data_IF_505316776192
#
_entry.id   IF_505316776192
#
_cell.length_a   1.000
_cell.length_b   1.000
_cell.length_c   1.000
_cell.angle_alpha   90.00
_cell.angle_beta   90.00
_cell.angle_gamma   90.00
#
_symmetry.space_group_name_H-M   'P 1'
#
loop_
_entity.id
_entity.type
_entity.pdbx_description
1 polymer ?
#
# COMPACT_ATOMS: atom_id res chain seq x y z
N UNK A 1 12.31 -1.80 -55.62
CA UNK A 1 13.28 -1.63 -56.76
C UNK A 1 14.69 -1.38 -56.80
N UNK A 2 15.65 -1.82 -57.27
CA UNK A 2 17.01 -2.74 -56.99
C UNK A 2 17.17 -3.59 -56.04
N UNK A 3 17.48 -4.45 -56.24
CA UNK A 3 18.60 -5.52 -55.86
C UNK A 3 18.81 -6.73 -56.30
N UNK A 4 18.83 -7.15 -57.65
CA UNK A 4 20.15 -8.19 -58.15
C UNK A 4 20.75 -7.81 -59.35
N UNK A 5 22.30 -7.92 -58.99
CA UNK A 5 23.03 -8.13 -60.20
C UNK A 5 24.24 -8.85 -59.45
N UNK A 6 24.65 -9.65 -60.20
CA UNK A 6 26.23 -10.27 -60.27
C UNK A 6 25.85 -11.75 -59.61
N UNK A 7 26.00 -12.95 -60.44
CA UNK A 7 27.07 -13.56 -60.71
C UNK A 7 26.94 -14.63 -61.64
N UNK A 8 27.71 -15.02 -62.87
CA UNK A 8 28.15 -15.25 -63.63
C UNK A 8 29.42 -15.90 -63.86
N UNK A 9 29.42 -17.60 -64.57
CA UNK A 9 30.14 -18.21 -64.51
C UNK A 9 31.10 -19.09 -63.92
N UNK A 10 31.22 -20.25 -64.08
CA UNK A 10 32.04 -21.63 -63.77
C UNK A 10 32.56 -21.69 -62.27
N UNK A 11 31.85 -23.15 -62.24
CA UNK A 11 32.59 -24.31 -61.26
C UNK A 11 31.34 -25.35 -61.52
N UNK A 12 31.76 -26.09 -62.55
CA UNK A 12 30.32 -27.56 -63.13
C UNK A 12 31.02 -28.69 -62.15
N UNK A 13 31.68 -28.98 -60.93
CA UNK A 13 31.59 -29.79 -59.64
C UNK A 13 31.52 -30.37 -57.97
N UNK A 14 31.30 -29.37 -57.83
CA UNK A 14 30.34 -29.19 -56.23
C UNK A 14 28.96 -29.47 -55.76
N UNK A 15 28.45 -29.71 -57.03
CA UNK A 15 26.56 -29.28 -57.57
C UNK A 15 25.39 -30.34 -56.22
N UNK A 16 25.73 -30.87 -55.63
CA UNK A 16 25.10 -31.74 -55.22
C UNK A 16 24.67 -31.13 -53.35
N UNK A 17 25.86 -30.83 -52.74
CA UNK A 17 25.56 -30.25 -51.34
C UNK A 17 25.46 -28.78 -51.44
N UNK A 18 25.76 -28.01 -52.07
CA UNK A 18 25.49 -26.67 -52.09
C UNK A 18 23.59 -26.13 -52.68
N UNK A 19 23.55 -27.18 -53.37
CA UNK A 19 22.21 -26.45 -53.75
C UNK A 19 21.20 -27.15 -52.17
N UNK A 20 21.34 -27.71 -51.97
CA UNK A 20 20.45 -27.67 -50.18
C UNK A 20 20.79 -26.56 -49.69
N UNK A 21 21.74 -26.05 -49.11
CA UNK A 21 22.04 -24.99 -48.45
C UNK A 21 21.87 -23.79 -48.67
N UNK A 22 21.80 -23.57 -49.93
CA UNK A 22 20.77 -22.39 -51.15
C UNK A 22 19.82 -22.15 -51.01
N UNK A 23 18.74 -23.21 -50.56
CA UNK A 23 17.29 -23.88 -50.63
C UNK A 23 17.30 -23.26 -49.15
N UNK A 24 17.86 -23.64 -48.19
CA UNK A 24 17.47 -23.52 -46.64
C UNK A 24 17.67 -21.73 -46.51
N UNK A 25 18.66 -21.21 -46.95
CA UNK A 25 18.58 -19.90 -46.76
C UNK A 25 17.86 -19.61 -47.72
N UNK A 26 17.39 -19.43 -48.27
CA UNK A 26 15.98 -18.97 -49.59
C UNK A 26 15.00 -19.09 -48.73
N UNK A 27 14.86 -19.98 -48.18
CA UNK A 27 13.15 -20.32 -47.59
C UNK A 27 13.02 -19.89 -45.91
N UNK A 28 14.69 -19.71 -45.47
CA UNK A 28 14.89 -18.61 -44.13
C UNK A 28 14.98 -17.80 -43.95
N UNK A 29 15.26 -17.22 -45.53
CA UNK A 29 15.09 -15.72 -45.98
C UNK A 29 13.61 -15.29 -46.16
N UNK A 30 12.80 -16.01 -46.57
CA UNK A 30 11.79 -16.10 -46.98
C UNK A 30 10.23 -15.88 -45.24
N UNK A 31 11.26 -17.12 -44.62
CA UNK A 31 10.17 -17.01 -43.59
C UNK A 31 10.83 -15.89 -42.64
N UNK A 32 11.76 -15.50 -42.96
CA UNK A 32 12.28 -14.12 -42.16
C UNK A 32 11.13 -12.86 -42.91
N UNK A 33 11.14 -12.45 -43.76
CA UNK A 33 10.49 -11.59 -44.31
C UNK A 33 8.90 -12.00 -44.51
N UNK A 34 8.32 -12.69 -44.19
CA UNK A 34 6.83 -13.48 -43.40
C UNK A 34 6.84 -12.78 -42.10
N UNK A 35 7.58 -13.21 -41.64
CA UNK A 35 7.64 -13.29 -40.11
C UNK A 35 7.78 -11.08 -39.90
N UNK A 36 8.75 -10.70 -40.67
CA UNK A 36 8.44 -8.51 -40.78
C UNK A 36 7.41 -8.27 -41.26
N UNK A 37 6.38 -9.35 -41.99
CA UNK A 37 5.19 -8.46 -42.42
C UNK A 37 3.86 -9.25 -41.62
N UNK A 38 4.32 -9.84 -40.81
CA UNK A 38 3.09 -10.49 -39.24
C UNK A 38 3.68 -9.95 -37.91
N UNK A 39 4.78 -9.24 -38.27
CA UNK A 39 5.42 -8.39 -37.12
C UNK A 39 4.42 -7.92 -36.83
N UNK A 40 3.69 -8.07 -36.17
CA UNK A 40 2.61 -6.64 -35.35
C UNK A 40 3.34 -5.30 -35.63
N UNK A 41 2.87 -4.77 -36.41
CA UNK A 41 2.80 -2.90 -36.28
C UNK A 41 2.39 -2.59 -34.75
N UNK A 42 2.80 -3.36 -34.05
CA UNK A 42 3.36 -2.13 -32.60
C UNK A 42 3.29 -0.84 -32.68
N UNK A 43 2.35 -0.27 -33.27
CA UNK A 43 2.02 1.39 -32.76
C UNK A 43 2.76 1.56 -32.00
N UNK A 44 3.91 1.40 -31.71
CA UNK A 44 4.59 1.82 -30.36
C UNK A 44 3.89 3.65 -30.95
N UNK A 45 3.25 3.82 -29.68
CA UNK A 45 3.06 5.06 -28.95
C UNK A 45 3.76 6.09 -29.81
N UNK A 46 4.06 6.84 -30.46
CA UNK A 46 5.25 7.99 -30.56
C UNK A 46 5.14 9.26 -29.16
N UNK A 47 5.76 8.42 -28.36
CA UNK A 47 5.39 8.99 -27.20
C UNK A 47 5.90 11.05 -27.69
N UNK A 48 4.79 11.75 -27.62
CA UNK A 48 4.99 13.11 -27.68
C UNK A 48 5.94 13.71 -26.94
N UNK A 49 7.31 14.02 -27.72
CA UNK A 49 8.34 14.78 -27.12
C UNK A 49 7.76 15.89 -25.74
N UNK A 50 6.32 16.35 -25.66
CA UNK A 50 5.87 17.10 -24.73
C UNK A 50 4.76 16.87 -24.54
N UNK A 51 4.55 15.40 -24.19
CA UNK A 51 3.25 14.80 -23.33
C UNK A 51 4.46 15.34 -21.72
N UNK A 52 3.13 16.48 -21.34
CA UNK A 52 2.88 16.26 -19.55
C UNK A 52 3.74 15.33 -19.21
N UNK A 53 4.48 14.96 -17.87
CA UNK A 53 4.97 13.78 -17.06
C UNK A 53 3.47 13.43 -16.63
N UNK A 54 3.47 12.18 -16.91
CA UNK A 54 2.34 10.65 -16.36
C UNK A 54 2.29 11.26 -15.00
N UNK A 55 3.10 11.50 -14.17
CA UNK A 55 2.68 11.05 -12.90
C UNK A 55 2.45 12.97 -12.52
N UNK A 56 1.52 13.37 -11.50
CA UNK A 56 1.71 14.88 -11.02
C UNK A 56 2.31 14.56 -9.47
N UNK A 57 2.71 16.02 -9.42
CA UNK A 57 3.56 15.73 -7.55
C UNK A 57 2.35 15.91 -6.69
N UNK A 58 2.25 15.48 -5.26
CA UNK A 58 1.30 14.88 -4.51
C UNK A 58 -0.01 14.30 -4.64
N UNK A 59 0.18 13.60 -5.69
CA UNK A 59 -0.99 12.66 -5.87
C UNK A 59 -0.32 11.14 -6.23
N UNK A 60 -1.63 10.12 -4.87
CA UNK A 60 -1.31 8.66 -4.91
C UNK A 60 -1.95 8.06 -5.99
N UNK A 61 -1.11 7.30 -6.35
CA UNK A 61 -1.44 6.35 -8.03
C UNK A 61 -1.59 5.12 -7.24
N UNK A 62 -3.05 4.26 -7.40
CA UNK A 62 -2.75 2.96 -7.36
C UNK A 62 -3.77 2.10 -8.63
N UNK A 63 -3.14 0.65 -8.90
CA UNK A 63 -3.86 -0.30 -9.89
C UNK A 63 -5.65 -0.09 -9.72
N UNK A 64 -6.07 0.12 -10.88
CA UNK A 64 -7.44 0.38 -11.13
C UNK A 64 -8.15 -1.27 -11.04
N UNK A 65 -9.59 -1.38 -10.82
CA UNK A 65 -9.68 -2.32 -10.79
C UNK A 65 -10.65 -2.71 -8.71
N UNK A 66 -11.54 -3.67 -8.80
CA UNK A 66 -12.53 -3.62 -8.12
C UNK A 66 -12.97 -5.16 -7.66
N UNK A 67 -11.99 -5.73 -6.44
CA UNK A 67 -13.05 -7.13 -6.00
C UNK A 67 -14.12 -7.16 -5.62
N UNK A 68 -15.06 -7.97 -6.22
CA UNK A 68 -16.21 -8.39 -5.30
C UNK A 68 -16.59 -9.20 -4.34
N UNK A 69 -17.83 -9.88 -3.80
CA UNK A 69 -17.61 -10.05 -2.87
C UNK A 69 -17.63 -11.96 -3.39
N UNK A 70 -17.32 -12.14 -4.34
CA UNK A 70 -17.31 -13.43 -4.84
C UNK A 70 -15.69 -13.89 -5.03
N UNK A 71 -14.78 -12.94 -4.79
CA UNK A 71 -13.47 -13.11 -5.14
C UNK A 71 -13.00 -12.79 -6.44
N UNK A 72 -14.12 -12.35 -7.41
CA UNK A 72 -13.48 -11.76 -9.00
C UNK A 72 -13.16 -10.64 -8.67
N UNK A 73 -11.71 -10.33 -9.10
CA UNK A 73 -11.11 -8.97 -9.81
C UNK A 73 -11.80 -8.44 -10.89
N UNK A 74 -12.21 -7.54 -10.79
CA UNK A 74 -12.75 -6.75 -12.18
C UNK A 74 -11.91 -5.88 -12.51
N UNK A 75 -11.71 -5.45 -13.76
CA UNK A 75 -11.23 -4.40 -14.69
C UNK A 75 -12.15 -4.26 -15.65
N UNK A 76 -13.22 -2.91 -15.31
CA UNK A 76 -14.20 -1.99 -16.03
C UNK A 76 -13.90 -1.08 -16.91
N UNK A 77 -13.54 -1.51 -18.16
CA UNK A 77 -12.84 -0.33 -19.15
C UNK A 77 -14.02 0.32 -19.86
N UNK A 78 -15.43 -0.29 -19.33
CA UNK A 78 -16.54 0.50 -19.78
C UNK A 78 -16.47 2.41 -20.05
N UNK A 79 -16.10 3.35 -20.85
CA UNK A 79 -15.91 4.37 -21.06
C UNK A 79 -14.61 5.00 -20.32
N UNK A 80 -13.30 4.11 -20.56
CA UNK A 80 -12.60 4.10 -20.71
C UNK A 80 -11.56 3.77 -22.12
N UNK A 81 -10.84 4.14 -22.39
CA UNK A 81 -9.73 3.87 -23.82
C UNK A 81 -8.46 3.02 -23.37
N UNK A 82 -9.04 1.65 -23.96
CA UNK A 82 -8.06 0.92 -23.32
C UNK A 82 -6.65 1.09 -23.63
N UNK A 83 -6.25 2.33 -24.76
CA UNK A 83 -4.99 2.10 -25.80
C UNK A 83 -4.46 3.31 -24.99
N UNK A 84 -4.86 4.09 -24.16
CA UNK A 84 -4.37 5.62 -23.68
C UNK A 84 -4.90 5.58 -21.81
N UNK A 85 -5.50 4.33 -21.70
CA UNK A 85 -6.01 4.61 -20.15
C UNK A 85 -5.08 4.02 -19.49
N UNK A 86 -3.93 4.50 -18.83
CA UNK A 86 -2.86 4.24 -17.53
C UNK A 86 -3.59 2.89 -16.88
N UNK A 87 -4.34 2.78 -16.64
CA UNK A 87 -4.73 1.27 -15.44
C UNK A 87 -4.67 1.96 -14.09
N UNK A 88 -4.64 3.57 -13.97
CA UNK A 88 -4.85 4.15 -12.67
C UNK A 88 -6.06 4.67 -12.24
N UNK A 89 -6.57 4.02 -10.72
CA UNK A 89 -6.72 5.20 -9.85
C UNK A 89 -6.00 6.48 -9.44
N UNK A 90 -6.99 7.81 -9.06
CA UNK A 90 -6.03 8.92 -8.33
C UNK A 90 -6.45 9.64 -7.38
N UNK A 91 -5.84 9.57 -6.18
CA UNK A 91 -6.00 10.27 -4.74
C UNK A 91 -5.33 11.48 -4.70
N UNK A 92 -5.59 12.84 -4.61
CA UNK A 92 -4.58 13.32 -4.83
C UNK A 92 -4.71 14.27 -3.05
N UNK A 93 -3.75 14.61 -2.80
CA UNK A 93 -3.54 14.92 -1.60
C UNK A 93 -4.42 16.23 -0.53
N UNK A 94 -4.48 17.14 -1.40
CA UNK A 94 -5.65 17.75 -1.24
C UNK A 94 -7.15 17.67 -0.99
N UNK A 95 -7.26 16.37 -1.75
CA UNK A 95 -8.74 15.38 -0.77
C UNK A 95 -8.73 14.80 0.35
N UNK A 96 -7.40 14.39 1.04
CA UNK A 96 -7.33 13.69 2.22
C UNK A 96 -7.13 14.78 3.29
N UNK A 97 -7.36 14.75 4.47
CA UNK A 97 -7.45 15.04 6.13
C UNK A 97 -6.16 14.53 6.36
N UNK A 98 -5.47 15.28 7.34
CA UNK A 98 -4.59 14.59 8.25
C UNK A 98 -5.41 13.43 9.15
N UNK A 99 -4.80 12.47 9.37
CA UNK A 99 -5.45 11.40 10.94
C UNK A 99 -5.05 12.11 12.03
N UNK A 100 -4.31 12.69 11.97
CA UNK A 100 -4.25 13.72 13.09
C UNK A 100 -4.25 15.36 13.10
N UNK A 101 -4.84 15.94 13.99
CA UNK A 101 -4.66 17.55 13.22
C UNK A 101 -3.33 17.98 14.61
N UNK A 102 -3.39 19.20 14.00
CA UNK A 102 -2.44 20.28 14.68
C UNK A 102 -0.80 19.53 14.05
N UNK A 103 -0.49 19.24 13.13
CA UNK A 103 0.98 18.64 12.47
C UNK A 103 0.68 19.89 10.96
N UNK A 104 1.74 19.76 10.95
CA UNK A 104 2.38 20.56 9.78
C UNK A 104 3.87 19.59 9.17
N UNK A 105 4.08 19.84 8.46
CA UNK A 105 5.61 19.78 7.49
C UNK A 105 6.02 20.69 7.49
N UNK A 106 6.11 21.76 8.28
CA UNK A 106 7.20 22.58 8.65
C UNK A 106 7.18 22.23 10.33
N UNK A 107 6.85 21.21 11.20
CA UNK A 107 7.16 20.81 12.47
C UNK A 107 8.88 20.43 12.47
N UNK A 108 9.07 20.69 13.67
CA UNK A 108 10.99 19.85 14.14
C UNK A 108 10.60 18.60 13.95
N UNK A 109 9.45 17.95 13.80
CA UNK A 109 9.52 16.46 14.45
C UNK A 109 7.86 15.96 13.87
N UNK A 110 7.96 14.62 13.58
CA UNK A 110 6.74 13.98 13.59
C UNK A 110 6.97 12.44 13.68
N UNK A 111 6.02 11.86 14.35
CA UNK A 111 6.08 10.10 14.14
C UNK A 111 4.92 9.92 13.83
N UNK A 112 4.23 8.62 13.21
CA UNK A 112 3.43 8.12 13.09
C UNK A 112 3.05 7.43 14.13
N UNK A 113 3.93 6.70 14.60
CA UNK A 113 4.08 5.79 16.02
C UNK A 113 5.02 6.15 16.66
N UNK A 114 4.62 6.29 17.82
CA UNK A 114 5.21 6.75 18.89
C UNK A 114 6.75 5.63 18.89
N UNK A 115 8.37 6.77 19.53
CA UNK A 115 9.24 5.94 20.00
C UNK A 115 8.63 5.42 21.36
N UNK A 116 8.09 5.35 22.17
CA UNK A 116 7.75 4.89 23.22
C UNK A 116 7.07 3.68 23.28
N UNK A 117 7.51 2.72 23.61
CA UNK A 117 6.82 1.25 23.98
C UNK A 117 7.11 0.76 22.11
N UNK A 118 7.69 1.27 21.60
CA UNK A 118 7.47 0.61 20.07
C UNK A 118 8.18 -0.71 20.05
N UNK A 119 8.78 -1.24 20.72
CA UNK A 119 9.56 -2.27 20.94
C UNK A 119 8.29 -3.58 21.31
N UNK A 120 7.27 -3.13 22.09
CA UNK A 120 6.15 -3.70 22.27
C UNK A 120 5.21 -3.67 21.37
N UNK A 121 5.22 -3.02 20.30
CA UNK A 121 4.14 -3.24 18.98
C UNK A 121 4.16 -4.88 19.02
N UNK A 122 2.80 -5.00 18.30
CA UNK A 122 2.97 -6.28 17.50
C UNK A 122 3.24 -6.59 16.30
N UNK A 123 3.22 -5.14 15.93
CA UNK A 123 3.81 -5.73 14.45
C UNK A 123 5.53 -5.68 14.35
N UNK A 124 5.87 -5.17 15.21
CA UNK A 124 7.49 -5.24 15.78
C UNK A 124 7.81 -6.51 16.17
N UNK A 125 6.98 -7.35 16.87
CA UNK A 125 7.55 -8.51 17.34
C UNK A 125 7.86 -9.36 16.31
N UNK A 126 9.42 -10.27 16.33
CA UNK A 126 9.43 -11.47 15.70
C UNK A 126 8.77 -12.07 15.15
N UNK A 127 8.90 -12.92 13.98
CA UNK A 127 8.16 -14.11 13.11
C UNK A 127 8.71 -15.34 14.28
N UNK A 128 7.51 -16.11 14.67
CA UNK A 128 7.89 -17.58 15.68
C UNK A 128 8.22 -17.90 14.52
N UNK A 129 8.32 -19.37 14.60
CA UNK A 129 9.02 -20.35 13.50
C UNK A 129 7.91 -20.99 13.04
N UNK A 130 6.99 -20.88 13.63
CA UNK A 130 5.85 -21.35 12.37
C UNK A 130 5.78 -20.61 11.69
N UNK A 131 5.03 -19.30 11.99
CA UNK A 131 5.03 -17.93 10.81
C UNK A 131 6.15 -18.11 9.65
N UNK A 132 7.86 -18.16 10.04
CA UNK A 132 8.87 -18.40 9.12
C UNK A 132 8.64 -19.43 8.32
N UNK A 133 7.56 -20.63 8.74
CA UNK A 133 7.43 -21.78 7.23
C UNK A 133 6.55 -20.84 6.34
N UNK A 134 5.79 -19.97 6.05
CA UNK A 134 4.87 -19.50 5.01
C UNK A 134 6.07 -18.12 4.32
N UNK A 135 6.29 -19.00 3.74
CA UNK A 135 7.66 -17.97 2.28
C UNK A 135 6.67 -16.64 2.41
N UNK A 136 5.88 -16.47 1.74
CA UNK A 136 4.65 -15.60 1.55
C UNK A 136 5.23 -14.23 3.25
N UNK A 137 4.91 -14.39 3.82
CA UNK A 137 4.65 -14.03 4.64
C UNK A 137 6.35 -13.07 5.31
N UNK A 138 7.11 -14.17 4.99
CA UNK A 138 8.55 -13.98 4.99
C UNK A 138 8.80 -12.63 4.43
N UNK A 139 8.55 -13.04 2.94
CA UNK A 139 8.76 -11.89 1.53
C UNK A 139 7.71 -10.91 2.26
N UNK A 140 6.97 -10.47 2.42
CA UNK A 140 6.30 -9.60 3.25
C UNK A 140 6.67 -8.83 4.15
N UNK A 141 7.84 -9.54 5.23
CA UNK A 141 8.41 -9.30 6.46
C UNK A 141 9.63 -8.41 6.01
N UNK A 142 9.98 -8.98 5.08
CA UNK A 142 11.88 -8.57 4.24
C UNK A 142 11.67 -6.97 3.40
N UNK A 143 10.26 -7.69 2.72
CA UNK A 143 10.09 -6.25 1.72
C UNK A 143 9.25 -5.06 2.59
N UNK A 144 9.07 -4.93 4.10
CA UNK A 144 8.38 -3.87 4.70
C UNK A 144 7.01 -3.75 4.73
N UNK A 145 6.29 -4.73 3.50
CA UNK A 145 4.74 -4.30 3.46
C UNK A 145 4.10 -4.91 4.86
N UNK A 146 4.58 -5.73 5.50
CA UNK A 146 4.05 -6.41 6.66
C UNK A 146 4.20 -5.04 7.84
N UNK A 147 5.18 -4.42 8.22
CA UNK A 147 5.39 -3.67 8.93
C UNK A 147 4.56 -1.86 8.72
N UNK A 148 4.62 -1.91 7.19
CA UNK A 148 4.04 -0.39 6.37
C UNK A 148 2.38 -0.69 6.83
N UNK A 149 2.18 -1.83 7.01
CA UNK A 149 0.49 -2.51 6.95
C UNK A 149 -0.10 -2.54 8.51
N UNK A 150 0.87 -2.99 9.11
CA UNK A 150 0.72 -3.00 10.52
C UNK A 150 0.52 -1.19 11.35
N UNK A 151 1.69 -0.69 10.70
CA UNK A 151 2.22 0.86 11.68
C UNK A 151 1.06 1.53 10.55
N UNK A 152 0.56 1.39 9.50
CA UNK A 152 -0.34 2.34 8.72
C UNK A 152 -2.02 1.98 10.07
N UNK A 153 -2.06 0.89 10.16
CA UNK A 153 -3.27 0.46 11.29
C UNK A 153 -3.42 1.50 12.14
N UNK A 154 -1.33 0.89 12.88
CA UNK A 154 -1.53 2.01 14.51
C UNK A 154 -1.43 3.35 14.11
N UNK A 155 -1.07 3.99 13.05
CA UNK A 155 -1.17 5.32 12.74
C UNK A 155 -2.56 6.29 12.75
N UNK A 156 -3.41 5.32 11.79
CA UNK A 156 -4.45 5.71 11.26
C UNK A 156 -5.96 5.17 12.52
N UNK A 157 -5.96 4.37 12.83
CA UNK A 157 -6.40 3.17 13.53
C UNK A 157 -6.44 3.67 14.69
N UNK A 158 -5.40 3.81 15.38
CA UNK A 158 -5.16 3.64 16.80
C UNK A 158 -5.19 2.08 17.21
N UNK A 159 -5.26 0.90 16.29
CA UNK A 159 -4.80 -0.41 16.84
C UNK A 159 -3.57 -0.75 16.82
N UNK A 160 -3.03 -1.63 17.50
CA UNK A 160 -2.17 -2.20 17.95
C UNK A 160 -2.36 -3.80 17.02
N UNK A 161 -1.71 -3.81 16.07
CA UNK A 161 -1.75 -5.65 15.72
C UNK A 161 -0.83 -5.66 15.02
N UNK A 162 -0.45 -7.15 15.28
CA UNK A 162 0.08 -7.76 14.08
C UNK A 162 -0.56 -8.23 12.75
N UNK A 163 -0.10 -8.00 11.19
CA UNK A 163 -1.06 -8.24 10.27
C UNK A 163 -1.27 -9.84 9.75
N UNK A 164 -2.53 -10.59 9.74
CA UNK A 164 -2.66 -11.45 9.60
C UNK A 164 -2.64 -11.57 7.44
N UNK A 165 -1.07 -12.26 7.41
CA UNK A 165 -0.88 -12.15 5.38
C UNK A 165 -1.47 -13.57 5.19
N UNK A 166 -1.74 -14.01 5.92
CA UNK A 166 -2.70 -15.90 5.81
C UNK A 166 -3.90 -15.73 5.61
N UNK A 167 -4.72 -14.55 5.96
CA UNK A 167 -6.03 -14.68 5.79
C UNK A 167 -6.06 -13.17 4.80
N UNK A 168 -5.01 -12.48 4.38
CA UNK A 168 -4.66 -11.61 3.04
C UNK A 168 -5.25 -13.28 1.41
N UNK A 169 -4.05 -14.34 1.98
CA UNK A 169 -4.08 -14.99 0.69
C UNK A 169 -5.49 -16.02 0.72
N UNK A 170 -5.99 -15.78 1.75
CA UNK A 170 -6.80 -16.86 2.28
C UNK A 170 -8.12 -16.36 1.41
N UNK A 171 -8.66 -14.66 0.75
CA UNK A 171 -9.24 -14.09 0.40
C UNK A 171 -8.86 -13.33 -1.02
N UNK A 172 -7.84 -14.17 -1.66
CA UNK A 172 -7.73 -14.05 -2.76
C UNK A 172 -8.02 -14.21 -4.03
N UNK A 173 -8.26 -13.18 -4.99
CA UNK A 173 -8.49 -13.55 -6.26
C UNK A 173 -9.47 -14.42 -6.44
N UNK A 174 -10.35 -15.48 -7.35
CA UNK A 174 -10.60 -16.61 -8.15
C UNK A 174 -10.32 -16.32 -9.31
N UNK A 175 -10.96 -15.13 -10.08
CA UNK A 175 -11.28 -14.62 -11.49
C UNK A 175 -10.34 -13.19 -11.40
N UNK A 176 -10.13 -12.98 -12.79
CA UNK A 176 -9.76 -11.81 -13.16
C UNK A 176 -10.73 -11.24 -14.54
N UNK A 177 -11.68 -10.61 -14.16
CA UNK A 177 -12.21 -10.04 -15.47
C UNK A 177 -12.22 -8.98 -15.80
N UNK A 178 -11.12 -8.60 -17.37
CA UNK A 178 -11.66 -7.55 -18.08
C UNK A 178 -12.96 -7.15 -18.81
N UNK A 179 -13.60 -6.29 -18.38
CA UNK A 179 -15.09 -5.63 -19.20
C UNK A 179 -14.75 -4.63 -20.50
N UNK A 180 -14.73 -4.85 -21.66
CA UNK A 180 -14.28 -3.56 -22.21
C UNK A 180 -15.88 -2.82 -22.98
N UNK A 181 -15.46 -1.44 -23.66
CA UNK A 181 -16.40 -1.42 -23.74
C UNK A 181 -16.87 -1.75 -25.44
N UNK A 182 -18.67 -2.05 -25.18
CA UNK A 182 -18.62 -2.88 -26.24
C UNK A 182 -18.24 -1.81 -27.78
N UNK A 183 -18.40 -0.54 -28.17
CA UNK A 183 -18.02 0.55 -28.79
C UNK A 183 -16.02 -0.54 -29.46
N UNK A 184 -15.74 -1.13 -28.47
CA UNK A 184 -14.04 -1.45 -29.07
C UNK A 184 -14.00 -2.86 -29.79
N UNK A 185 -15.15 -3.81 -29.82
CA UNK A 185 -15.37 -4.99 -30.76
C UNK A 185 -14.24 -6.00 -30.33
N UNK A 186 -13.68 -5.70 -28.95
CA UNK A 186 -13.42 -6.52 -27.99
C UNK A 186 -14.20 -7.44 -27.11
N UNK A 187 -13.99 -8.84 -26.76
CA UNK A 187 -15.11 -9.91 -25.71
C UNK A 187 -14.21 -9.06 -24.78
N UNK A 188 -15.30 -9.56 -23.53
CA UNK A 188 -14.76 -9.74 -22.11
C UNK A 188 -13.65 -10.69 -21.83
N UNK A 189 -12.56 -10.98 -20.82
CA UNK A 189 -11.33 -11.61 -20.76
C UNK A 189 -12.02 -11.85 -19.52
N UNK A 190 -11.75 -13.27 -19.20
CA UNK A 190 -11.75 -14.11 -17.99
C UNK A 190 -10.82 -15.19 -17.89
N UNK A 191 -9.89 -14.95 -17.10
CA UNK A 191 -9.14 -15.43 -16.47
C UNK A 191 -8.97 -16.06 -15.15
N UNK A 192 -8.44 -17.19 -14.89
CA UNK A 192 -8.66 -17.70 -13.53
C UNK A 192 -7.48 -17.89 -12.68
N UNK A 193 -7.12 -17.26 -11.85
CA UNK A 193 -6.06 -17.12 -10.82
C UNK A 193 -6.01 -18.23 -10.20
N UNK A 194 -5.09 -18.61 -10.50
CA UNK A 194 -4.66 -19.92 -9.21
C UNK A 194 -4.86 -19.70 -7.39
N UNK A 195 -5.33 -20.37 -7.39
CA UNK A 195 -5.44 -20.24 -5.33
C UNK A 195 -4.29 -19.98 -4.99
N UNK A 196 -3.59 -19.04 -4.10
CA UNK A 196 -2.31 -19.12 -3.36
C UNK A 196 -1.78 -19.69 -3.09
N UNK A 197 -0.83 -20.43 -2.51
CA UNK A 197 0.34 -21.01 -1.47
C UNK A 197 0.89 -20.08 -0.44
N UNK A 198 1.62 -20.77 0.31
CA UNK A 198 2.40 -19.62 1.04
C UNK A 198 3.87 -19.57 0.06
N UNK A 199 4.22 -20.17 -0.89
CA UNK A 199 5.32 -20.62 -2.12
C UNK A 199 4.92 -19.62 -3.14
N UNK A 200 3.44 -19.71 -3.63
CA UNK A 200 3.08 -19.18 -4.96
C UNK A 200 2.10 -18.45 -4.58
N UNK A 201 2.22 -16.97 -5.20
CA UNK A 201 1.28 -16.07 -4.78
C UNK A 201 2.03 -14.54 -6.22
N UNK A 202 0.82 -13.91 -6.04
CA UNK A 202 1.05 -12.67 -7.00
C UNK A 202 1.01 -11.64 -5.88
N UNK A 203 1.88 -10.71 -5.68
CA UNK A 203 2.06 -9.70 -4.60
C UNK A 203 1.02 -8.71 -4.83
N UNK A 204 1.04 -8.32 -6.43
CA UNK A 204 -0.15 -7.32 -6.27
C UNK A 204 -1.53 -6.97 -6.49
N UNK A 205 -1.92 -8.38 -6.14
CA UNK A 205 -3.34 -8.72 -5.87
C UNK A 205 -3.19 -8.33 -4.58
N UNK A 206 -2.62 -8.40 -3.45
CA UNK A 206 -2.58 -8.52 -2.45
C UNK A 206 -3.75 -6.74 -1.95
N UNK A 207 -3.34 -6.14 -2.72
CA UNK A 207 -4.12 -3.79 -2.47
C UNK A 207 -5.68 -4.45 -2.88
N UNK A 208 -6.17 -5.16 -3.52
CA UNK A 208 -7.43 -5.58 -4.23
C UNK A 208 -8.52 -6.47 -2.90
N UNK A 209 -7.23 -7.35 -2.37
CA UNK A 209 -7.90 -8.21 -0.89
C UNK A 209 -7.96 -7.60 0.16
N UNK A 210 -6.80 -6.18 0.68
CA UNK A 210 -6.92 -5.24 1.30
C UNK A 210 -8.32 -4.36 0.99
N UNK A 211 -8.01 -3.62 0.03
CA UNK A 211 -9.42 -2.87 -0.58
C UNK A 211 -10.84 -3.47 0.06
N UNK A 212 -11.26 -4.84 -0.78
CA UNK A 212 -12.48 -5.29 -0.51
C UNK A 212 -12.47 -5.98 0.85
N UNK A 213 -11.30 -6.78 1.81
CA UNK A 213 -11.98 -7.22 2.53
C UNK A 213 -11.16 -7.00 4.20
N UNK A 214 -10.11 -5.60 4.09
CA UNK A 214 -9.41 -5.28 5.20
C UNK A 214 -8.30 -6.35 5.39
N UNK A 215 -8.00 -5.50 6.60
CA UNK A 215 -6.58 -6.76 7.28
C UNK A 215 -7.66 -6.99 8.74
N UNK A 216 -7.17 -7.93 9.07
CA UNK A 216 -7.12 -8.70 10.64
C UNK A 216 -6.02 -8.97 11.53
N UNK A 217 -5.62 -9.10 12.93
CA UNK A 217 -4.68 -9.62 13.19
C UNK A 217 -4.37 -11.00 13.91
N UNK A 218 -3.29 -11.16 13.95
CA UNK A 218 -2.80 -12.65 13.83
C UNK A 218 -2.99 -13.30 15.34
N UNK A 219 -3.40 -12.61 16.29
CA UNK A 219 -4.10 -12.81 17.50
C UNK A 219 -5.74 -13.61 17.20
N UNK A 220 -6.18 -13.59 15.81
CA UNK A 220 -7.52 -13.80 15.26
C UNK A 220 -7.45 -14.83 14.35
N UNK A 221 -6.61 -14.87 13.13
CA UNK A 221 -5.93 -15.43 12.06
C UNK A 221 -4.16 -15.51 12.31
N UNK A 222 -3.63 -16.38 12.81
CA UNK A 222 -2.25 -16.87 13.02
C UNK A 222 -1.42 -16.93 11.33
N UNK A 223 -0.91 -16.68 11.28
CA UNK A 223 0.12 -16.34 9.91
C UNK A 223 0.79 -17.87 9.89
N UNK A 224 0.07 -18.99 10.10
CA UNK A 224 0.67 -20.10 10.15
C UNK A 224 0.59 -20.89 9.10
N UNK A 225 -1.61 -20.80 8.66
CA UNK A 225 -1.39 -21.72 7.45
C UNK A 225 -2.47 -20.90 7.02
N UNK A 226 -2.71 -20.62 5.53
CA UNK A 226 -4.00 -20.61 4.91
C UNK A 226 -5.34 -20.59 5.18
N UNK A 227 -5.98 -19.74 5.98
CA UNK A 227 -7.25 -20.69 6.42
C UNK A 227 -8.34 -21.31 5.77
N UNK A 228 -9.39 -22.07 5.96
CA UNK A 228 -10.21 -22.94 4.71
C UNK A 228 -11.26 -21.71 4.98
N UNK A 229 -11.25 -20.75 5.65
CA UNK A 229 -12.60 -19.80 5.80
C UNK A 229 -11.94 -18.40 6.45
N UNK A 230 -12.68 -17.78 6.06
CA UNK A 230 -12.32 -16.22 6.83
C UNK A 230 -13.41 -15.18 7.42
N UNK A 231 -14.22 -15.81 8.01
CA UNK A 231 -15.94 -15.71 8.54
C UNK A 231 -15.68 -15.28 9.59
N UNK A 232 -14.38 -15.85 10.44
CA UNK A 232 -14.39 -16.11 11.85
C UNK A 232 -12.92 -15.95 12.29
N UNK A 233 -13.01 -15.63 13.43
CA UNK A 233 -11.79 -15.77 13.62
C UNK A 233 -11.31 -17.38 14.06
N UNK A 234 -9.42 -18.15 13.73
CA UNK A 234 -9.45 -19.29 14.49
C UNK A 234 -9.11 -19.58 16.04
N UNK A 235 -8.26 -18.20 16.07
CA UNK A 235 -7.88 -18.08 18.22
C UNK A 235 -9.33 -17.87 18.80
N UNK A 236 -9.37 -18.35 19.60
CA UNK A 236 -10.76 -18.26 20.26
C UNK A 236 -10.38 -16.79 20.80
N UNK A 237 -9.34 -15.80 21.73
CA UNK A 237 -9.38 -15.09 21.95
C UNK A 237 -9.03 -13.40 21.21
N UNK A 238 -8.93 -14.07 19.83
CA UNK A 238 -9.01 -13.19 18.76
C UNK A 238 -10.08 -12.15 18.40
N UNK A 239 -10.10 -10.98 17.98
CA UNK A 239 -11.13 -10.11 17.75
C UNK A 239 -11.04 -9.99 16.26
N UNK A 240 -12.32 -10.20 15.55
CA UNK A 240 -12.27 -10.29 14.19
C UNK A 240 -13.14 -9.00 13.62
N UNK A 241 -11.80 -7.91 14.07
CA UNK A 241 -12.09 -6.65 13.22
C UNK A 241 -11.07 -6.53 12.04
N UNK A 242 -11.78 -6.30 11.05
CA UNK A 242 -11.28 -6.13 9.64
C UNK A 242 -10.73 -4.41 9.94
N UNK A 243 -9.45 -4.01 9.53
CA UNK A 243 -9.02 -2.62 9.71
C UNK A 243 -8.16 -2.95 7.89
N UNK A 244 -8.20 -1.30 7.64
CA UNK A 244 -8.31 -0.55 6.30
C UNK A 244 -8.86 -1.40 5.02
N UNK A 245 -10.61 -1.41 5.32
CA UNK A 245 -11.37 -1.84 4.60
C UNK A 245 -11.70 -0.33 3.47
N UNK A 246 -11.19 -0.36 2.05
CA UNK A 246 -11.55 0.75 1.45
C UNK A 246 -10.40 1.11 1.07
N UNK A 247 -9.02 0.62 1.77
CA UNK A 247 -7.22 1.09 1.17
C UNK A 247 -6.45 0.04 0.28
N UNK A 248 -6.27 0.59 -0.46
CA UNK A 248 -5.14 0.06 -1.76
C UNK A 248 -3.59 0.84 -1.25
N UNK A 249 -2.83 -0.27 -1.91
CA UNK A 249 -1.53 0.64 -2.11
C UNK A 249 -1.55 1.25 -3.26
N UNK A 250 -0.81 2.73 -2.82
CA UNK A 250 -0.34 3.26 -4.17
C UNK A 250 0.54 3.58 -3.70
N UNK A 251 1.30 4.28 -5.42
CA UNK A 251 2.71 5.31 -5.66
C UNK A 251 1.99 6.61 -5.53
N UNK A 252 3.32 7.26 -5.06
CA UNK A 252 3.10 8.83 -4.78
C UNK A 252 4.42 9.63 -5.45
N UNK A 253 4.75 10.40 -6.91
CA UNK A 253 5.82 11.09 -6.37
C UNK A 253 5.69 13.03 -5.82
N UNK A 254 6.72 13.07 -5.41
CA UNK A 254 7.15 14.44 -4.95
C UNK A 254 8.22 14.59 -4.21
N UNK A 255 8.50 15.99 -3.89
CA UNK A 255 9.88 16.40 -2.70
C UNK A 255 9.66 15.56 -1.71
N UNK A 256 10.85 16.06 -0.84
CA UNK A 256 10.99 16.09 0.66
C UNK A 256 9.54 16.44 1.42
N UNK A 257 9.06 17.45 1.36
CA UNK A 257 7.86 17.92 1.48
C UNK A 257 6.04 17.25 1.39
N UNK A 258 6.39 16.71 -0.01
CA UNK A 258 5.92 15.87 -0.62
C UNK A 258 5.65 14.51 0.75
N UNK A 259 6.85 13.89 0.79
CA UNK A 259 6.98 12.71 1.75
C UNK A 259 6.27 13.05 3.08
N UNK A 260 7.01 14.12 3.69
CA UNK A 260 6.22 14.79 5.08
C UNK A 260 4.54 14.93 5.40
N UNK A 261 4.34 15.49 4.17
CA UNK A 261 2.86 15.58 3.68
C UNK A 261 1.88 13.84 3.79
N UNK A 262 2.39 13.19 2.97
CA UNK A 262 1.72 11.95 2.70
C UNK A 262 2.18 11.48 4.64
N UNK A 263 3.20 11.39 5.00
CA UNK A 263 3.17 10.83 6.35
C UNK A 263 2.33 11.40 7.44
N UNK A 264 1.89 12.57 7.25
CA UNK A 264 0.78 12.96 8.00
C UNK A 264 -0.40 12.69 7.64
N UNK A 265 -1.11 12.43 6.02
CA UNK A 265 -2.26 12.09 5.94
C UNK A 265 -2.47 10.74 5.39
N UNK A 266 -1.75 9.80 5.48
CA UNK A 266 -1.68 8.66 5.44
C UNK A 266 -1.01 7.61 6.45
N UNK A 267 0.10 7.98 6.83
CA UNK A 267 0.97 7.17 8.16
C UNK A 267 1.96 6.89 7.02
N UNK A 268 2.69 5.72 7.64
CA UNK A 268 4.14 5.35 7.17
C UNK A 268 4.24 4.95 5.76
N UNK A 269 5.03 5.46 5.01
CA UNK A 269 5.53 5.54 3.57
C UNK A 269 6.71 4.50 3.26
N UNK A 270 7.34 3.54 2.66
CA UNK A 270 7.67 2.95 1.80
C UNK A 270 8.39 3.78 0.94
N UNK A 271 9.67 4.28 0.88
CA UNK A 271 10.67 5.39 0.06
C UNK A 271 12.00 4.55 -0.27
N UNK A 272 11.54 4.79 -2.16
CA UNK A 272 12.73 3.88 -2.69
C UNK A 272 13.97 4.76 -2.45
N UNK A 273 13.91 5.46 -2.48
CA UNK A 273 15.65 6.17 -2.34
C UNK A 273 16.11 5.67 -1.41
N UNK A 274 15.55 5.32 0.25
CA UNK A 274 16.44 4.75 1.10
C UNK A 274 15.71 3.58 1.63
N UNK A 275 15.08 3.05 0.02
CA UNK A 275 14.84 1.66 0.72
C UNK A 275 13.82 1.25 1.99
N UNK A 276 13.96 1.69 2.95
CA UNK A 276 13.55 1.69 4.17
C UNK A 276 12.12 2.50 4.18
N UNK A 277 11.34 1.91 5.18
CA UNK A 277 9.44 2.48 5.88
C UNK A 277 10.30 3.42 6.26
N UNK A 278 9.45 4.88 6.24
CA UNK A 278 9.53 6.20 6.96
C UNK A 278 8.64 5.79 8.00
N UNK A 279 8.43 5.96 8.74
CA UNK A 279 7.57 6.40 10.38
C UNK A 279 7.28 8.09 10.62
N UNK A 280 7.94 8.84 10.13
CA UNK A 280 8.31 9.95 10.56
C UNK A 280 9.89 10.73 10.49
N UNK A 281 10.24 12.29 10.94
CA UNK A 281 11.64 12.92 10.86
C UNK A 281 11.48 13.36 12.22
N UNK A 282 12.66 13.86 12.55
CA UNK A 282 13.20 14.38 13.76
C UNK A 282 14.32 15.78 12.89
N UNK A 283 14.13 16.37 13.21
CA UNK A 283 15.02 17.80 12.77
C UNK A 283 15.04 17.55 10.77
N UNK A 284 16.56 17.05 10.57
CA UNK A 284 17.09 16.52 9.41
C UNK A 284 17.35 15.24 8.94
N UNK A 285 16.64 14.76 9.76
CA UNK A 285 16.63 13.13 9.41
C UNK A 285 14.86 12.41 9.18
N UNK A 286 15.07 11.59 8.60
CA UNK A 286 14.22 10.62 8.52
C UNK A 286 14.33 9.71 10.01
N UNK A 287 12.93 9.07 10.82
CA UNK A 287 12.67 8.22 11.58
C UNK A 287 12.51 7.06 10.36
N UNK A 288 13.36 5.92 10.48
CA UNK A 288 13.12 4.82 9.53
C UNK A 288 12.97 3.54 10.03
N UNK A 289 12.33 2.65 10.04
CA UNK A 289 11.92 0.98 10.36
C UNK A 289 13.19 0.20 9.97
N UNK A 290 14.25 -0.40 10.44
CA UNK A 290 15.15 -1.29 10.09
C UNK A 290 14.67 -2.78 10.97
N UNK A 291 15.23 -3.63 10.33
CA UNK A 291 15.16 -5.11 10.48
C UNK A 291 16.76 -5.09 11.81
N UNK A 292 16.57 -6.20 12.84
CA UNK A 292 18.06 -6.63 13.52
C UNK A 292 18.32 -7.83 13.22
N UNK A 293 19.51 -8.53 13.42
CA UNK A 293 19.64 -9.82 12.96
C UNK A 293 18.83 -11.20 13.80
N UNK A 294 17.64 -10.98 14.59
CA UNK A 294 17.27 -11.69 14.84
C UNK A 294 15.43 -11.25 14.78
N UNK A 295 15.30 -10.83 12.97
CA UNK A 295 13.75 -10.03 12.68
C UNK A 295 13.20 -9.60 13.57
N UNK A 296 13.76 -8.75 14.50
CA UNK A 296 12.80 -7.50 14.87
C UNK A 296 12.69 -6.65 14.06
N UNK A 297 11.58 -5.40 14.25
CA UNK A 297 11.46 -3.88 13.61
C UNK A 297 12.67 -3.50 14.68
N UNK A 298 13.12 -3.00 14.49
CA UNK A 298 14.13 -1.18 14.76
C UNK A 298 13.90 -0.36 14.20
N UNK A 299 13.42 0.81 15.38
CA UNK A 299 13.98 2.46 14.53
C UNK A 299 15.67 2.30 14.55
N UNK A 300 15.39 3.13 13.40
CA UNK A 300 17.20 3.73 13.25
C UNK A 300 16.35 5.12 12.81
N UNK A 301 17.47 6.21 12.10
CA UNK A 301 17.78 7.45 11.53
C UNK A 301 18.32 7.37 10.79
N UNK A 302 17.96 7.88 9.27
CA UNK A 302 18.71 8.50 8.23
C UNK A 302 18.59 9.83 7.57
N UNK A 303 19.49 10.97 7.28
CA UNK A 303 19.81 12.03 6.92
C UNK A 303 18.66 12.32 5.47
N UNK A 304 18.23 13.29 5.63
CA UNK A 304 17.52 14.00 4.53
C UNK A 304 17.85 14.42 3.85
N UNK A 305 18.44 13.72 2.55
CA UNK A 305 18.71 14.25 1.28
C UNK A 305 18.45 15.47 0.88
N UNK A 306 19.08 16.38 1.01
CA UNK A 306 19.28 18.08 0.51
C UNK A 306 19.43 17.85 -1.37
N UNK A 307 19.90 17.05 -1.27
CA UNK A 307 20.32 16.78 -3.00
C UNK A 307 19.74 15.61 -3.63
N UNK A 308 18.37 15.96 -4.05
CA UNK A 308 17.61 15.02 -4.71
C UNK A 308 17.52 16.14 -5.67
N UNK A 309 18.77 15.65 -6.95
CA UNK A 309 18.60 16.39 -8.03
C UNK A 309 17.30 16.59 -8.98
N UNK A 310 16.62 17.72 -8.52
CA UNK A 310 15.18 17.97 -9.10
C UNK A 310 14.88 17.69 -10.77
N UNK A 311 16.16 17.80 -11.75
CA UNK A 311 16.34 17.61 -12.75
C UNK A 311 15.81 16.15 -13.32
N UNK A 312 15.56 15.11 -12.50
CA UNK A 312 15.23 14.24 -13.31
C UNK A 312 14.75 13.25 -12.59
N UNK A 313 14.81 12.85 -11.11
CA UNK A 313 13.59 11.83 -10.17
C UNK A 313 12.53 12.78 -8.89
N UNK A 314 11.76 12.54 -9.59
CA UNK A 314 11.04 12.59 -8.62
C UNK A 314 10.56 11.39 -7.31
N UNK A 315 10.93 11.94 -6.30
CA UNK A 315 11.14 10.67 -5.08
C UNK A 315 9.36 10.20 -5.03
N UNK A 316 9.96 8.86 -5.44
CA UNK A 316 9.03 7.61 -5.33
C UNK A 316 8.83 7.20 -4.14
N UNK A 317 7.30 7.37 -3.61
CA UNK A 317 7.16 6.64 -2.39
C UNK A 317 5.76 5.65 -2.43
N UNK A 318 5.92 4.69 -1.16
CA UNK A 318 4.71 3.53 -1.84
C UNK A 318 3.85 3.62 -0.27
N UNK A 319 2.47 3.65 -0.01
CA UNK A 319 1.42 4.08 0.86
C UNK A 319 0.82 3.45 1.05
N UNK A 320 -0.40 3.26 1.71
CA UNK A 320 -1.50 2.91 2.35
C UNK A 320 -2.84 3.93 2.31
N UNK A 321 -3.36 4.03 1.26
CA UNK A 321 -4.46 4.82 0.73
C UNK A 321 -5.65 4.77 0.60
N UNK A 322 -7.31 5.41 1.00
CA UNK A 322 -8.34 4.69 0.83
C UNK A 322 -8.61 5.23 -0.47
N UNK A 323 -8.96 4.68 -1.79
CA UNK A 323 -9.35 4.92 -2.51
C UNK A 323 -11.10 4.82 -2.78
N UNK A 324 -11.58 4.07 -2.05
CA UNK A 324 -13.27 4.40 -2.05
C UNK A 324 -13.96 2.99 -2.74
N UNK A 325 -13.64 1.81 -2.13
CA UNK A 325 -14.60 0.90 -2.47
C UNK A 325 -15.91 1.27 -2.57
N UNK A 326 -17.23 0.25 -3.01
CA UNK A 326 -18.25 0.80 -2.59
C UNK A 326 -19.12 0.70 -1.21
N UNK A 327 -17.93 1.37 -0.36
CA UNK A 327 -17.97 1.42 0.97
C UNK A 327 -16.76 2.99 1.06
N UNK A 328 -17.96 4.18 0.78
CA UNK A 328 -17.30 5.67 1.15
C UNK A 328 -16.57 5.26 2.57
N UNK A 329 -14.88 6.12 2.34
CA UNK A 329 -14.04 6.44 3.06
C UNK A 329 -15.32 6.76 4.69
N UNK A 330 -15.34 6.29 5.78
CA UNK A 330 -15.72 6.21 7.06
C UNK A 330 -14.89 7.56 7.49
N UNK A 331 -15.63 8.66 7.30
CA UNK A 331 -14.78 9.24 7.92
C UNK A 331 -16.20 8.90 8.49
N UNK A 332 -16.31 8.42 9.87
CA UNK A 332 -17.29 8.74 11.20
C UNK A 332 -18.09 9.67 11.33
N UNK A 333 -19.60 9.52 10.61
CA UNK A 333 -20.53 9.97 10.24
C UNK A 333 -20.66 10.86 11.91
N UNK A 334 -19.93 11.93 12.74
CA UNK A 334 -19.85 12.58 13.73
C UNK A 334 -21.58 13.25 13.72
N UNK A 335 -22.39 12.98 12.54
CA UNK A 335 -23.99 13.90 12.78
C UNK A 335 -24.16 13.23 13.89
N UNK A 336 -24.19 11.93 13.48
CA UNK A 336 -25.24 10.44 14.89
C UNK A 336 -24.29 9.90 15.62
N UNK A 337 -23.39 10.71 16.70
CA UNK A 337 -22.61 10.13 17.48
C UNK A 337 -23.34 9.51 18.80
N UNK A 338 -22.60 8.76 19.54
CA UNK A 338 -23.08 8.15 20.97
C UNK A 338 -22.03 8.42 22.11
N UNK A 339 -22.56 8.16 23.08
CA UNK A 339 -21.50 7.90 24.39
C UNK A 339 -20.33 7.14 24.47
N UNK A 340 -20.27 6.00 23.78
CA UNK A 340 -19.15 5.32 23.83
C UNK A 340 -18.12 5.60 22.24
N UNK A 341 -18.97 6.24 21.80
CA UNK A 341 -17.88 6.83 20.24
C UNK A 341 -16.51 7.72 20.78
N UNK A 342 -15.62 6.71 20.47
CA UNK A 342 -14.17 7.11 20.79
C UNK A 342 -13.73 8.71 20.65
N UNK A 343 -12.71 9.85 20.85
CA UNK A 343 -12.73 10.96 20.68
C UNK A 343 -11.70 11.07 19.26
N UNK A 344 -10.91 9.64 19.25
CA UNK A 344 -9.62 9.84 18.06
C UNK A 344 -11.09 9.54 16.79
N UNK A 345 -12.07 9.22 16.77
CA UNK A 345 -12.86 8.29 15.84
C UNK A 345 -13.54 10.15 15.39
N UNK A 346 -14.10 10.40 16.62
CA UNK A 346 -14.99 12.13 16.25
C UNK A 346 -14.38 12.85 17.38
N UNK A 347 -13.47 14.28 17.46
CA UNK A 347 -13.32 14.77 17.76
C UNK A 347 -13.79 15.50 18.59
N UNK A 348 -13.36 15.71 20.18
CA UNK A 348 -14.67 16.32 20.84
C UNK A 348 -15.16 17.95 21.08
N UNK A 349 -16.43 18.11 21.03
CA UNK A 349 -16.14 19.86 20.38
C UNK A 349 -15.72 21.06 21.62
N UNK A 350 -15.27 21.71 20.90
CA UNK A 350 -14.57 22.78 22.19
C UNK A 350 -15.70 23.24 23.12
N UNK A 351 -15.17 23.32 24.46
CA UNK A 351 -16.15 23.82 25.32
C UNK A 351 -16.69 25.60 25.33
N UNK A 352 -16.04 26.14 24.38
CA UNK A 352 -16.21 27.46 23.82
C UNK A 352 -17.64 27.25 23.16
N UNK A 353 -17.74 26.53 22.44
CA UNK A 353 -18.84 26.02 21.37
C UNK A 353 -19.93 25.27 22.23
N UNK A 354 -20.99 26.03 22.86
CA UNK A 354 -21.66 25.87 24.20
C UNK A 354 -22.63 24.78 23.34
N UNK A 355 -23.09 25.41 22.06
CA UNK A 355 -24.22 24.42 21.55
C UNK A 355 -23.65 23.12 21.26
N UNK A 356 -22.40 22.65 20.18
CA UNK A 356 -21.90 21.52 19.59
C UNK A 356 -21.37 20.83 20.73
N UNK A 357 -20.90 21.65 22.34
CA UNK A 357 -20.77 20.91 23.31
C UNK A 357 -22.21 20.31 24.04
N UNK A 358 -23.32 20.85 24.20
CA UNK A 358 -24.27 20.36 24.83
C UNK A 358 -25.15 19.65 24.15
N UNK A 359 -24.60 19.48 22.79
CA UNK A 359 -25.64 18.33 21.79
C UNK A 359 -24.68 17.35 21.48
N UNK A 360 -23.21 17.10 21.93
CA UNK A 360 -22.79 15.53 22.40
C UNK A 360 -22.65 15.15 23.07
N UNK A 361 -23.62 13.61 23.30
CA UNK A 361 -24.07 13.30 24.29
C UNK A 361 -22.98 12.41 25.57
N UNK A 362 -21.21 12.75 24.48
CA UNK A 362 -20.04 12.42 25.24
C UNK A 362 -19.66 13.75 26.20
N UNK A 363 -20.28 14.80 26.77
CA UNK A 363 -20.26 15.73 27.34
C UNK A 363 -21.13 15.85 28.37
N UNK A 364 -22.32 15.16 28.65
CA UNK A 364 -23.45 14.82 29.37
C UNK A 364 -23.22 15.18 31.00
N UNK A 365 -21.75 14.24 31.22
CA UNK A 365 -21.42 14.10 33.11
C UNK A 365 -19.91 13.92 33.10
N UNK A 366 -19.85 14.01 33.82
CA UNK A 366 -17.98 14.92 33.96
C UNK A 366 -17.08 13.64 33.95
N UNK A 367 -17.82 12.64 33.94
CA UNK A 367 -16.95 11.26 33.59
C UNK A 367 -16.80 10.74 32.26
N UNK A 368 -17.71 11.65 31.49
CA UNK A 368 -18.07 10.98 29.36
C UNK A 368 -16.55 11.75 29.25
N UNK A 369 -16.20 10.67 27.74
CA UNK A 369 -15.09 11.04 27.25
C UNK A 369 -14.59 12.44 26.87
N UNK A 370 -15.86 13.18 26.91
CA UNK A 370 -15.26 14.90 26.03
C UNK A 370 -15.47 15.38 27.30
N UNK A 371 -15.65 15.54 28.32
CA UNK A 371 -16.10 15.68 29.53
C UNK A 371 -15.42 15.80 30.27
N UNK A 372 -14.29 14.80 30.82
CA UNK A 372 -13.06 14.05 31.91
C UNK A 372 -12.16 14.88 31.07
N UNK A 373 -11.91 16.43 31.75
CA UNK A 373 -11.50 17.49 30.81
C UNK A 373 -9.22 16.88 31.55
N UNK A 374 -8.63 16.27 30.78
CA UNK A 374 -7.09 16.16 31.35
C UNK A 374 -7.35 16.20 32.81
N UNK A 375 -7.91 15.35 33.69
CA UNK A 375 -7.29 15.71 34.79
C UNK A 375 -6.37 14.17 34.94
N UNK A 376 -6.12 13.36 34.05
CA UNK A 376 -5.36 12.36 34.24
C UNK A 376 -3.52 13.04 34.11
N UNK A 377 -4.07 13.78 33.16
CA UNK A 377 -2.63 14.79 33.35
C UNK A 377 -2.20 15.58 34.34
N UNK A 378 -2.27 16.00 35.23
CA UNK A 378 -2.72 16.76 36.73
C UNK A 378 -2.41 15.47 37.73
N UNK A 379 -3.18 14.26 37.78
CA UNK A 379 -2.87 13.47 38.76
C UNK A 379 -1.22 12.22 38.19
N UNK A 380 -0.93 12.35 37.72
CA UNK A 380 0.43 11.76 36.94
C UNK A 380 1.44 12.88 37.42
N UNK A 381 1.63 13.99 37.14
CA UNK A 381 2.21 15.01 37.71
C UNK A 381 2.14 15.02 39.48
N UNK A 382 1.29 14.80 40.21
CA UNK A 382 1.00 15.03 41.23
C UNK A 382 1.82 13.30 42.25
N UNK A 383 0.90 12.28 41.91
CA UNK A 383 1.98 11.21 41.72
C UNK A 383 3.84 11.03 41.77
N UNK A 384 3.93 11.65 40.72
CA UNK A 384 5.62 11.92 40.70
C UNK A 384 5.98 13.24 41.39
N UNK A 385 5.88 13.94 41.69
CA UNK A 385 6.15 15.06 42.87
C UNK A 385 6.13 14.65 43.98
N UNK A 386 5.31 14.19 44.59
CA UNK A 386 4.72 14.17 45.68
C UNK A 386 4.91 12.76 46.18
N UNK A 387 4.53 11.74 45.43
CA UNK A 387 4.96 10.06 45.74
C UNK A 387 6.23 9.55 45.57
N UNK A 388 7.24 9.81 44.43
CA UNK A 388 8.45 9.40 44.47
C UNK A 388 9.44 10.09 46.10
N UNK A 389 9.44 11.04 46.10
CA UNK A 389 9.97 11.59 47.06
C UNK A 389 9.64 11.03 48.65
N UNK A 390 8.72 10.74 48.58
CA UNK A 390 8.39 10.39 50.25
C UNK A 390 8.82 8.53 50.11
N UNK A 391 8.98 7.88 49.02
CA UNK A 391 8.98 6.46 49.17
C UNK A 391 10.45 6.62 49.11
N UNK A 392 11.18 7.70 48.49
CA UNK A 392 12.79 7.49 48.51
C UNK A 392 13.59 7.76 50.04
N UNK A 393 12.51 8.26 51.16
CA UNK A 393 13.18 8.60 51.99
C UNK A 393 13.02 7.16 53.22
N UNK A 394 12.40 5.97 52.62
CA UNK A 394 12.24 4.78 53.31
C UNK A 394 12.78 3.85 52.70
N UNK A 395 13.90 3.86 51.79
CA UNK A 395 14.52 3.21 51.21
C UNK A 395 15.90 3.17 51.19
#
# INVERSE_FOLDING_TARGET
MECVKVMETDYWGRFKALNKLLLVFILATLSLCEARKNAIRSKFPRIKANAPAPFQDKVVYSFFGNMNDNRELIYDFNGKDPDTFIGQEEVPFSGINPYRTGTAVTDASFLAVSREGFENLKTTQTLNSSELNCNFVIGAYDYYTYAMLGYTIKAVNNVDIAPSYTYLLANYPTLEIEKYPRESGEDDSIEYVFPPTCDDYEADLISYVINKFGVVGTDCIPNIVIPSSTTACTEPTGKYEKQLVGYKEGTFYGDNNAAKEALIKFGPIFYGDVEKLIIGWEGTNWVTVGQSETYEYILDSEPISSDVDVDVDLLMGTLYANFGGAGTQVTPDCTTITKDTPKESCPCPEKTDKAKWDADPRTETEDDICASGSVHITLSVIAAALVLPVLALFF
#
